data_IF_187685943425
#
_entry.id   IF_187685943425
#
_cell.length_a   1.000
_cell.length_b   1.000
_cell.length_c   1.000
_cell.angle_alpha   90.00
_cell.angle_beta   90.00
_cell.angle_gamma   90.00
#
_symmetry.space_group_name_H-M   'P 1'
#
loop_
_entity.id
_entity.type
_entity.pdbx_description
1 polymer ?
2 non-polymer ?
3 water ?
#
# COMPACT_ATOMS: atom_id res chain seq x y z
N UNK A 1 -5.99 8.88 16.10
CA UNK A 1 -5.99 7.42 16.16
C UNK A 1 -7.24 6.86 15.52
N UNK A 2 -7.70 7.55 14.47
CA UNK A 2 -8.88 7.01 13.74
C UNK A 2 -8.31 6.06 12.66
N UNK A 3 -9.15 5.23 12.09
CA UNK A 3 -8.73 4.32 11.01
C UNK A 3 -8.77 5.11 9.70
N UNK A 4 -7.65 5.50 9.14
CA UNK A 4 -7.68 6.22 7.83
C UNK A 4 -8.29 5.18 6.88
N UNK A 5 -7.65 4.01 6.89
CA UNK A 5 -8.17 2.92 6.06
C UNK A 5 -8.45 1.68 6.91
N UNK A 6 -9.41 0.92 6.48
CA UNK A 6 -9.75 -0.35 7.12
C UNK A 6 -9.64 -1.45 6.06
N UNK A 7 -8.66 -2.31 6.20
CA UNK A 7 -8.42 -3.44 5.25
C UNK A 7 -9.02 -4.71 5.81
N UNK A 8 -10.16 -5.16 5.35
CA UNK A 8 -10.81 -6.37 5.90
C UNK A 8 -11.18 -5.91 7.34
N UNK A 9 -10.49 -6.50 8.29
CA UNK A 9 -10.73 -6.12 9.69
C UNK A 9 -9.58 -5.32 10.26
N UNK A 10 -8.57 -4.99 9.47
CA UNK A 10 -7.44 -4.24 9.97
C UNK A 10 -7.53 -2.73 9.83
N UNK A 11 -7.35 -2.13 10.97
CA UNK A 11 -7.33 -0.70 11.20
C UNK A 11 -6.00 -0.02 10.99
N UNK A 12 -5.92 0.85 9.97
CA UNK A 12 -4.70 1.60 9.73
C UNK A 12 -4.95 3.06 10.06
N UNK A 13 -4.08 3.54 10.88
CA UNK A 13 -4.07 4.95 11.30
C UNK A 13 -3.28 5.70 10.21
N UNK A 14 -3.51 7.01 10.15
CA UNK A 14 -2.83 7.85 9.18
C UNK A 14 -1.33 7.71 9.27
N UNK A 15 -0.89 7.50 10.50
CA UNK A 15 0.55 7.38 10.77
C UNK A 15 1.05 6.06 10.21
N UNK A 16 0.21 5.05 10.22
CA UNK A 16 0.59 3.72 9.71
C UNK A 16 0.85 3.85 8.16
N UNK A 17 -0.15 4.42 7.57
CA UNK A 17 -0.13 4.67 6.09
C UNK A 17 1.09 5.47 5.68
N UNK A 18 1.36 6.61 6.28
CA UNK A 18 2.45 7.52 6.06
C UNK A 18 3.79 6.84 6.23
N UNK A 19 3.94 6.08 7.31
CA UNK A 19 5.22 5.39 7.50
C UNK A 19 5.41 4.32 6.40
N UNK A 20 4.33 3.69 5.99
CA UNK A 20 4.49 2.64 4.97
C UNK A 20 4.94 3.35 3.66
N UNK A 21 4.12 4.35 3.33
CA UNK A 21 4.43 5.09 2.08
C UNK A 21 5.83 5.63 2.13
N UNK A 22 6.22 6.24 3.23
CA UNK A 22 7.54 6.82 3.38
C UNK A 22 8.64 5.80 3.10
N UNK A 23 8.52 4.58 3.57
CA UNK A 23 9.49 3.51 3.38
C UNK A 23 9.60 3.11 1.89
N UNK A 24 8.42 2.87 1.37
CA UNK A 24 8.17 2.46 -0.03
C UNK A 24 8.84 3.45 -0.96
N UNK A 25 8.59 4.71 -0.70
CA UNK A 25 9.12 5.82 -1.48
C UNK A 25 10.61 6.04 -1.38
N UNK A 26 11.18 5.91 -0.19
CA UNK A 26 12.62 6.13 -0.05
C UNK A 26 13.33 5.05 -0.87
N UNK A 27 12.72 3.88 -0.96
CA UNK A 27 13.29 2.79 -1.75
C UNK A 27 13.16 3.07 -3.27
N UNK A 28 11.97 3.53 -3.58
CA UNK A 28 11.65 3.87 -4.99
C UNK A 28 12.69 4.87 -5.45
N UNK A 29 12.87 5.92 -4.70
CA UNK A 29 13.78 7.01 -4.94
C UNK A 29 15.22 6.59 -5.15
N UNK A 30 15.65 5.54 -4.47
CA UNK A 30 17.06 5.12 -4.61
C UNK A 30 17.23 4.07 -5.69
N UNK A 31 16.15 3.54 -6.15
CA UNK A 31 16.10 2.48 -7.17
C UNK A 31 16.29 1.10 -6.55
N UNK A 32 16.02 1.00 -5.26
CA UNK A 32 16.16 -0.26 -4.53
C UNK A 32 14.82 -0.90 -4.21
N UNK A 33 15.00 -2.18 -3.93
CA UNK A 33 13.86 -2.99 -3.54
C UNK A 33 14.35 -3.89 -2.38
N UNK A 34 13.31 -4.28 -1.68
CA UNK A 34 13.34 -5.21 -0.55
C UNK A 34 12.31 -6.28 -0.89
N UNK A 35 12.88 -7.45 -1.26
CA UNK A 35 12.04 -8.60 -1.61
C UNK A 35 10.98 -8.21 -2.65
N UNK A 36 11.45 -7.43 -3.61
CA UNK A 36 10.63 -7.00 -4.76
C UNK A 36 9.63 -5.92 -4.46
N UNK A 37 9.88 -5.19 -3.39
CA UNK A 37 8.97 -4.07 -3.00
C UNK A 37 9.85 -2.86 -2.85
N UNK A 38 9.43 -1.68 -3.35
CA UNK A 38 8.14 -1.40 -3.98
C UNK A 38 8.02 -2.02 -5.36
N UNK A 39 6.84 -2.30 -5.79
CA UNK A 39 6.61 -2.93 -7.10
C UNK A 39 5.74 -1.99 -7.93
N UNK A 40 5.88 -1.97 -9.25
CA UNK A 40 4.98 -1.12 -10.05
C UNK A 40 3.63 -1.77 -9.91
N UNK A 41 2.60 -0.95 -9.86
CA UNK A 41 1.23 -1.52 -9.73
C UNK A 41 0.39 -1.03 -10.90
N UNK A 42 -0.01 -1.91 -11.79
CA UNK A 42 -0.72 -1.57 -13.03
C UNK A 42 -2.08 -0.91 -12.94
N UNK A 43 -2.78 -1.26 -11.86
CA UNK A 43 -4.15 -0.76 -11.61
C UNK A 43 -5.07 -1.54 -12.52
N UNK A 44 -4.77 -2.82 -12.73
CA UNK A 44 -5.68 -3.56 -13.64
C UNK A 44 -7.06 -3.55 -13.02
N UNK A 45 -7.12 -3.58 -11.68
CA UNK A 45 -8.41 -3.57 -11.00
C UNK A 45 -9.29 -2.41 -11.36
N UNK A 46 -8.74 -1.26 -11.70
CA UNK A 46 -9.60 -0.15 -12.11
C UNK A 46 -9.91 0.84 -11.02
N UNK A 47 -9.07 0.90 -10.00
CA UNK A 47 -9.31 1.88 -8.91
C UNK A 47 -9.17 3.29 -9.48
N UNK A 48 -10.10 4.17 -9.16
CA UNK A 48 -9.91 5.54 -9.74
C UNK A 48 -9.29 6.24 -8.56
N UNK A 49 -7.98 6.23 -8.59
CA UNK A 49 -7.15 6.83 -7.54
C UNK A 49 -7.11 8.35 -7.76
N UNK A 50 -7.15 9.10 -6.68
CA UNK A 50 -7.15 10.55 -6.70
C UNK A 50 -5.88 11.23 -7.14
N UNK A 51 -4.80 10.48 -7.29
CA UNK A 51 -3.53 11.09 -7.72
C UNK A 51 -3.14 10.38 -9.03
N UNK A 52 -2.28 10.96 -9.84
CA UNK A 52 -1.96 10.27 -11.11
C UNK A 52 -0.89 9.19 -10.95
N UNK A 53 -0.89 8.32 -11.96
CA UNK A 53 0.08 7.21 -12.04
C UNK A 53 1.41 7.71 -12.53
N UNK A 54 2.42 6.88 -12.75
CA UNK A 54 2.25 5.43 -12.49
C UNK A 54 2.29 5.31 -10.95
N UNK A 55 1.77 4.16 -10.62
CA UNK A 55 1.71 3.81 -9.16
C UNK A 55 2.65 2.67 -8.80
N UNK A 56 2.97 2.70 -7.51
CA UNK A 56 3.85 1.65 -6.93
C UNK A 56 3.12 1.13 -5.68
N UNK A 57 3.35 -0.11 -5.35
CA UNK A 57 2.70 -0.70 -4.15
C UNK A 57 3.85 -1.11 -3.24
N UNK A 58 3.56 -1.00 -1.94
CA UNK A 58 4.50 -1.39 -0.88
C UNK A 58 3.63 -1.97 0.25
N UNK A 59 4.07 -3.08 0.80
CA UNK A 59 3.24 -3.69 1.87
C UNK A 59 3.07 -2.72 3.05
N UNK A 60 1.88 -2.86 3.57
CA UNK A 60 1.46 -2.14 4.81
C UNK A 60 1.04 -3.35 5.69
N UNK A 61 1.70 -3.43 6.84
CA UNK A 61 1.60 -4.55 7.79
C UNK A 61 0.62 -4.44 8.97
N UNK A 62 -0.13 -5.51 9.15
CA UNK A 62 -1.16 -5.53 10.22
C UNK A 62 -0.61 -5.49 11.62
N UNK A 63 0.67 -5.61 11.82
CA UNK A 63 1.35 -5.53 13.10
C UNK A 63 1.90 -4.10 13.26
N UNK A 64 1.77 -3.27 12.22
CA UNK A 64 2.19 -1.86 12.31
C UNK A 64 3.64 -1.57 12.31
N UNK A 65 4.39 -2.58 11.95
CA UNK A 65 5.84 -2.41 11.78
C UNK A 65 5.95 -2.10 10.21
N UNK A 66 6.95 -1.35 9.95
CA UNK A 66 7.19 -1.01 8.48
C UNK A 66 7.78 -2.23 7.82
N UNK A 67 7.32 -2.54 6.62
CA UNK A 67 7.84 -3.71 5.88
C UNK A 67 9.33 -3.55 5.62
N UNK A 68 10.11 -4.58 5.88
CA UNK A 68 11.57 -4.54 5.66
C UNK A 68 12.04 -5.91 5.16
N UNK A 69 11.14 -6.59 4.53
CA UNK A 69 11.38 -7.95 4.01
C UNK A 69 10.47 -8.98 4.64
N UNK A 70 10.42 -10.10 3.97
CA UNK A 70 9.64 -11.27 4.35
C UNK A 70 8.27 -11.26 3.72
N UNK A 71 7.37 -11.99 4.32
CA UNK A 71 6.00 -12.13 3.87
C UNK A 71 5.37 -10.74 3.86
N UNK A 72 4.84 -10.28 2.73
CA UNK A 72 4.24 -8.96 2.60
C UNK A 72 2.79 -8.88 3.07
N UNK A 73 2.13 -10.01 3.20
CA UNK A 73 0.76 -10.03 3.65
C UNK A 73 -0.17 -9.54 2.54
N UNK A 74 -1.39 -9.29 2.97
CA UNK A 74 -2.48 -8.92 2.09
C UNK A 74 -2.72 -7.45 1.75
N UNK A 75 -2.07 -6.57 2.47
CA UNK A 75 -2.33 -5.14 2.28
C UNK A 75 -1.21 -4.38 1.62
N UNK A 76 -1.62 -3.38 0.85
CA UNK A 76 -0.67 -2.50 0.13
C UNK A 76 -1.06 -1.03 0.12
N UNK A 77 -0.05 -0.26 0.27
CA UNK A 77 -0.10 1.20 0.25
C UNK A 77 0.22 1.51 -1.25
N UNK A 78 -0.56 2.37 -1.82
CA UNK A 78 -0.30 2.73 -3.27
C UNK A 78 0.14 4.17 -3.30
N UNK A 79 1.27 4.41 -3.95
CA UNK A 79 1.81 5.78 -4.03
C UNK A 79 2.40 5.99 -5.47
N UNK A 80 2.70 7.22 -5.76
CA UNK A 80 3.26 7.56 -7.12
C UNK A 80 4.67 8.04 -6.98
N UNK A 81 5.34 8.40 -8.09
CA UNK A 81 6.72 8.87 -8.04
C UNK A 81 6.92 10.24 -7.45
N UNK A 82 5.78 10.86 -7.10
CA UNK A 82 5.89 12.17 -6.42
C UNK A 82 5.65 11.99 -4.90
N UNK A 83 5.58 10.76 -4.46
CA UNK A 83 5.38 10.49 -3.00
C UNK A 83 3.97 10.86 -2.58
N UNK A 84 3.04 10.73 -3.49
CA UNK A 84 1.65 11.11 -3.08
C UNK A 84 0.90 9.84 -2.78
N UNK A 85 -0.05 9.89 -1.85
CA UNK A 85 -0.80 8.69 -1.55
C UNK A 85 -1.94 8.51 -2.52
N UNK A 86 -2.10 7.32 -3.08
CA UNK A 86 -3.17 7.03 -4.01
C UNK A 86 -4.30 6.34 -3.23
N UNK A 87 -3.88 5.44 -2.36
CA UNK A 87 -4.83 4.67 -1.52
C UNK A 87 -4.09 3.49 -0.89
N UNK A 88 -4.91 2.65 -0.31
CA UNK A 88 -4.62 1.41 0.41
C UNK A 88 -5.63 0.39 -0.08
N UNK A 89 -5.01 -0.72 -0.48
CA UNK A 89 -5.73 -1.86 -1.04
C UNK A 89 -5.31 -3.17 -0.39
N UNK A 90 -6.11 -4.17 -0.68
CA UNK A 90 -5.98 -5.50 -0.11
C UNK A 90 -6.54 -6.68 -0.85
N UNK A 91 -5.84 -7.79 -0.55
CA UNK A 91 -6.24 -9.08 -1.11
C UNK A 91 -7.41 -9.65 -0.31
N UNK A 92 -7.53 -9.19 0.94
CA UNK A 92 -8.58 -9.62 1.87
C UNK A 92 -9.96 -9.31 1.28
N UNK A 93 -10.70 -10.33 0.98
CA UNK A 93 -12.03 -10.23 0.38
C UNK A 93 -11.90 -10.37 -1.13
N UNK A 94 -10.71 -10.56 -1.69
CA UNK A 94 -10.62 -10.71 -3.16
C UNK A 94 -10.27 -12.16 -3.46
N UNK A 95 -10.63 -12.62 -4.63
CA UNK A 95 -10.44 -13.96 -5.16
C UNK A 95 -9.02 -14.50 -5.12
N UNK A 96 -8.02 -13.81 -5.67
CA UNK A 96 -6.67 -14.46 -5.57
C UNK A 96 -5.61 -13.42 -5.25
N UNK A 97 -4.91 -13.09 -6.33
CA UNK A 97 -3.84 -12.10 -6.36
C UNK A 97 -4.40 -10.73 -6.77
N UNK A 98 -5.72 -10.68 -6.82
CA UNK A 98 -6.51 -9.49 -7.16
C UNK A 98 -6.74 -8.76 -5.82
N UNK A 99 -7.07 -7.51 -5.96
CA UNK A 99 -7.31 -6.61 -4.84
C UNK A 99 -8.68 -5.96 -4.84
N UNK A 100 -9.01 -5.53 -3.63
CA UNK A 100 -10.26 -4.78 -3.38
C UNK A 100 -9.80 -3.54 -2.63
N UNK A 101 -10.60 -2.49 -2.62
CA UNK A 101 -10.09 -1.30 -1.92
C UNK A 101 -10.38 -1.50 -0.41
N UNK A 102 -9.60 -0.81 0.36
CA UNK A 102 -9.77 -0.74 1.82
C UNK A 102 -10.80 0.40 1.92
N UNK A 103 -11.57 0.31 2.99
CA UNK A 103 -12.61 1.35 3.18
C UNK A 103 -12.02 2.38 4.11
N UNK A 104 -12.74 3.47 4.24
CA UNK A 104 -12.23 4.51 5.16
C UNK A 104 -12.39 3.94 6.57
N UNK A 105 -13.58 4.13 7.12
CA UNK A 105 -13.98 3.72 8.47
C UNK A 105 -15.13 2.73 8.38
X LIG B 1 -2.92 -5.83 -10.04
X LIG B 1 -2.52 -6.91 -9.31
X LIG B 1 -3.49 -7.62 -8.75
X LIG B 1 -1.21 -7.17 -9.21
X LIG B 1 -0.31 -6.37 -9.85
X LIG B 1 -0.70 -5.25 -10.60
X LIG B 1 -2.08 -4.98 -10.74
X LIG B 1 -2.69 -4.08 -11.30
X LIG B 1 0.40 -4.65 -11.11
X LIG B 1 1.49 -5.34 -10.69
X LIG B 1 1.06 -6.39 -9.91
X LIG B 1 1.94 -7.41 -9.26
X LIG B 1 1.99 -7.25 -7.75
X LIG B 1 3.29 -7.00 -7.31
X LIG B 1 1.28 -8.49 -7.29
X LIG B 1 1.98 -9.08 -6.12
X LIG B 1 1.38 -9.46 -8.47
X LIG B 1 1.35 -8.65 -9.61
X LIG B 1 0.11 -10.31 -8.48
X LIG B 1 0.07 -11.31 -9.47
X LIG B 1 1.45 -8.65 -4.69
X LIG B 1 2.39 -7.74 -4.04
X LIG B 1 0.10 -8.07 -4.93
X LIG B 1 1.23 -9.98 -3.89
X LIG B 1 2.31 -10.90 -3.58
X LIG B 1 2.05 -11.46 -2.16
X LIG B 1 0.70 -11.28 -1.78
X LIG B 1 2.47 -12.88 -1.87
X LIG B 1 3.43 -13.08 -0.83
X LIG B 1 1.20 -13.50 -1.38
X LIG B 1 1.55 -14.52 -0.44
X LIG B 1 0.46 -12.28 -0.78
X LIG B 1 -1.00 -12.62 -0.80
X LIG B 1 -1.74 -12.71 0.37
X LIG B 1 -1.30 -12.52 1.49
X LIG B 1 -3.07 -13.04 0.22
X LIG B 1 -3.64 -13.30 -0.97
X LIG B 1 -4.94 -13.61 -1.03
X LIG B 1 -2.90 -13.23 -2.14
X LIG B 1 -1.56 -12.88 -2.04
#
# INVERSE_FOLDING_TARGET
ESCEYTCGSTCYWSSDVSAAKAKGYSLYESGDTIDDYPHEYHDYEGFDFPVSGTYYEYPIMSDYDVYTGGSPGADRVIFNGDDELAGVITHTGASGDDFVACSSS
GPC N1G C2G N2G N3G C4G C5G C6G O6G N7G C8G N9G C1D C2D F2D C3D O3D C4D O4D C5D O5D PC O1C O2C O5B C5X C4X O4B C3X O3B C2X O2B C1X N1C CC2 O2X N3C CC4 N4C CC5 CC6
#
